data_IF_106275416017
#
_entry.id   IF_106275416017
#
_cell.length_a   1.000
_cell.length_b   1.000
_cell.length_c   1.000
_cell.angle_alpha   90.00
_cell.angle_beta   90.00
_cell.angle_gamma   90.00
#
_symmetry.space_group_name_H-M   'P 1'
#
loop_
_entity.id
_entity.type
_entity.pdbx_description
1 polymer ?
#
# COMPACT_ATOMS: atom_id res chain seq x y z
N UNK A 1 9.32 -15.84 -10.99
CA UNK A 1 8.96 -14.91 -9.11
C UNK A 1 9.09 -16.29 -8.29
N UNK A 2 10.01 -15.85 -7.28
CA UNK A 2 9.87 -16.44 -5.98
C UNK A 2 8.47 -16.57 -4.82
N UNK A 3 7.77 -17.56 -4.80
CA UNK A 3 6.69 -17.90 -3.98
C UNK A 3 6.02 -16.89 -3.03
N UNK A 4 6.68 -16.66 -1.91
CA UNK A 4 6.79 -15.34 -0.46
C UNK A 4 6.64 -14.32 -0.97
N UNK A 5 7.26 -13.59 -2.34
CA UNK A 5 6.99 -12.30 -3.23
C UNK A 5 5.17 -12.60 -3.97
N UNK A 6 5.24 -13.32 -4.44
CA UNK A 6 3.94 -13.52 -5.10
C UNK A 6 2.60 -13.46 -3.72
N UNK A 7 2.21 -14.14 -2.72
CA UNK A 7 1.72 -13.79 -2.13
C UNK A 7 1.77 -12.40 -0.81
N UNK A 8 2.94 -12.07 -0.84
CA UNK A 8 3.26 -10.70 -0.39
C UNK A 8 2.31 -9.40 -1.60
N UNK A 9 2.78 -9.47 -2.70
CA UNK A 9 1.87 -9.06 -3.76
C UNK A 9 0.02 -9.26 -3.32
N UNK A 10 -0.30 -9.99 -3.26
CA UNK A 10 -1.49 -10.56 -2.95
C UNK A 10 -1.94 -9.91 -1.91
N UNK A 11 -1.27 -9.82 -0.74
CA UNK A 11 -1.17 -9.54 0.68
C UNK A 11 -1.57 -7.97 0.58
N UNK A 12 -0.90 -7.36 -0.23
CA UNK A 12 -0.28 -5.82 -0.64
C UNK A 12 -2.25 -5.42 -1.17
N UNK A 13 -2.37 -6.27 -2.58
CA UNK A 13 -3.39 -6.23 -3.44
C UNK A 13 -4.56 -5.81 -1.84
N UNK A 14 -5.02 -6.53 -1.21
CA UNK A 14 -5.83 -6.94 -0.39
C UNK A 14 -5.77 -5.81 0.68
N UNK A 15 -5.17 -5.33 1.17
CA UNK A 15 -4.52 -4.14 1.90
C UNK A 15 -5.00 -3.08 1.33
N UNK A 16 -4.94 -2.87 0.06
CA UNK A 16 -4.86 -1.73 -0.72
C UNK A 16 -6.42 -1.65 -1.30
N UNK A 17 -6.91 -2.54 -1.65
CA UNK A 17 -8.43 -2.62 -2.08
C UNK A 17 -8.74 -2.03 -0.17
N UNK A 18 -9.11 -2.85 1.02
CA UNK A 18 -9.62 -2.41 1.99
C UNK A 18 -9.06 -1.19 2.49
N UNK A 19 -8.10 -0.23 2.21
CA UNK A 19 -7.67 1.05 2.71
C UNK A 19 -8.27 1.73 1.89
N UNK A 20 -8.54 1.67 -0.07
CA UNK A 20 -9.24 2.17 -0.81
C UNK A 20 -11.18 2.26 -0.45
N UNK A 21 -10.85 1.39 0.27
CA UNK A 21 -12.92 1.33 0.70
C UNK A 21 -13.29 2.13 1.82
N UNK A 22 -11.96 1.72 2.93
CA UNK A 22 -12.11 3.22 3.90
C UNK A 22 -12.05 4.42 3.47
N UNK A 23 -11.10 5.02 2.43
CA UNK A 23 -11.50 6.69 1.85
C UNK A 23 -12.52 6.71 1.41
N UNK A 24 -13.48 5.80 0.60
CA UNK A 24 -14.94 6.27 -0.38
C UNK A 24 -15.71 5.65 0.71
N UNK A 25 -15.14 5.03 1.97
CA UNK A 25 -17.08 4.25 2.55
C UNK A 25 -17.25 5.93 3.43
N UNK A 26 -16.77 6.90 3.63
CA UNK A 26 -17.15 8.17 4.31
C UNK A 26 -18.00 8.97 3.55
N UNK A 27 -17.54 9.44 2.02
CA UNK A 27 -18.62 9.57 0.89
C UNK A 27 -20.04 9.07 0.46
N UNK A 28 -19.92 7.76 0.88
CA UNK A 28 -20.92 6.97 0.41
C UNK A 28 -21.96 6.80 1.99
N UNK A 29 -21.68 6.89 2.80
CA UNK A 29 -22.52 6.13 4.42
C UNK A 29 -22.29 7.21 5.83
N UNK A 30 -21.58 8.48 5.02
CA UNK A 30 -21.19 9.69 6.45
C UNK A 30 -20.73 9.23 7.77
N UNK A 31 -20.01 7.80 7.77
CA UNK A 31 -19.36 7.21 8.54
C UNK A 31 -17.91 7.05 8.93
N UNK A 32 -16.78 7.41 9.92
CA UNK A 32 -15.42 7.89 9.65
C UNK A 32 -15.58 6.52 10.49
N UNK A 33 -14.91 5.37 10.14
CA UNK A 33 -14.63 4.43 11.09
C UNK A 33 -12.97 4.67 11.78
N UNK A 34 -12.02 5.23 11.09
CA UNK A 34 -10.40 5.48 10.92
C UNK A 34 -10.36 6.35 12.30
N UNK A 35 -11.61 7.80 12.17
CA UNK A 35 -11.30 8.82 12.89
C UNK A 35 -11.07 9.49 12.13
N UNK A 36 -10.22 9.52 10.50
CA UNK A 36 -9.62 10.45 10.05
C UNK A 36 -10.57 11.35 9.86
N UNK A 37 -8.98 13.12 9.93
CA UNK A 37 -10.03 14.46 9.16
C UNK A 37 -10.91 14.42 8.29
N UNK A 38 -11.63 14.95 7.92
CA UNK A 38 -12.64 15.74 7.23
C UNK A 38 -12.24 16.51 6.11
N UNK A 39 -12.22 15.80 5.08
CA UNK A 39 -11.53 16.05 3.63
C UNK A 39 -12.96 15.98 2.75
N UNK A 40 -12.29 17.03 1.73
CA UNK A 40 -13.10 17.43 0.27
C UNK A 40 -13.58 15.85 -0.42
N UNK A 41 -14.57 15.93 -0.62
CA UNK A 41 -15.21 14.53 -2.08
C UNK A 41 -14.18 14.20 -2.52
N UNK A 42 -13.77 15.15 -3.70
CA UNK A 42 -12.65 15.15 -4.56
C UNK A 42 -11.17 14.81 -3.87
N UNK A 43 -10.89 14.82 -2.68
CA UNK A 43 -9.54 14.18 -2.30
C UNK A 43 -9.34 12.42 -1.63
N UNK A 44 -10.93 12.69 -1.18
CA UNK A 44 -10.70 11.48 -0.79
C UNK A 44 -11.38 10.52 -2.25
N UNK A 45 -11.87 11.06 -2.99
CA UNK A 45 -12.40 10.18 -4.24
C UNK A 45 -10.89 9.87 -4.86
N UNK A 46 -10.43 10.52 -4.93
CA UNK A 46 -8.22 11.19 -5.25
C UNK A 46 -7.70 9.87 -4.71
N UNK A 47 -7.96 9.88 -3.73
CA UNK A 47 -6.77 8.86 -2.95
C UNK A 47 -7.24 7.24 -2.63
N UNK A 48 -8.70 7.36 -2.51
CA UNK A 48 -8.93 5.99 -2.84
C UNK A 48 -8.70 5.15 -4.29
N UNK A 49 -8.79 5.97 -5.16
CA UNK A 49 -8.54 5.55 -6.49
C UNK A 49 -7.04 4.86 -6.89
N UNK A 50 -6.38 6.20 -6.36
CA UNK A 50 -4.74 5.57 -6.18
C UNK A 50 -4.80 4.44 -5.79
N UNK A 51 -4.93 4.56 -4.67
CA UNK A 51 -4.54 3.07 -3.85
C UNK A 51 -5.13 1.83 -4.12
N UNK A 52 -6.78 2.04 -4.91
CA UNK A 52 -6.96 0.87 -6.00
C UNK A 52 -6.20 0.45 -7.05
N UNK A 53 -6.17 1.47 -7.25
CA UNK A 53 -4.74 1.33 -9.10
C UNK A 53 -3.93 0.54 -8.23
N UNK A 54 -3.19 0.89 -7.49
CA UNK A 54 -2.11 -0.38 -6.68
C UNK A 54 -2.35 -1.29 -6.74
N UNK A 55 -3.61 -1.58 -5.50
CA UNK A 55 -4.04 -2.79 -5.53
C UNK A 55 -4.19 -3.45 -6.46
N UNK A 56 -4.76 -3.06 -7.85
CA UNK A 56 -5.13 -3.61 -8.96
C UNK A 56 -3.70 -4.58 -9.61
N UNK A 57 -2.92 -3.16 -9.71
CA UNK A 57 -1.66 -3.24 -9.99
C UNK A 57 -0.72 -4.90 -9.82
N UNK A 58 -0.55 -4.54 -8.00
CA UNK A 58 -0.13 -5.63 -7.05
C UNK A 58 -0.73 -6.95 -7.67
N UNK A 59 -1.86 -7.08 -7.99
CA UNK A 59 -2.53 -8.25 -7.80
C UNK A 59 -2.85 -8.88 -9.35
N UNK A 60 -2.35 -7.91 -10.70
CA UNK A 60 -1.78 -8.21 -11.72
C UNK A 60 -0.84 -8.77 -11.73
N UNK A 61 0.68 -7.71 -11.09
CA UNK A 61 1.61 -8.40 -11.05
C UNK A 61 2.10 -9.99 -10.34
N UNK A 62 1.31 -10.34 -9.48
CA UNK A 62 1.26 -11.65 -8.66
C UNK A 62 0.74 -12.81 -9.69
N UNK A 63 -0.12 -12.36 -10.56
CA UNK A 63 -0.40 -12.89 -11.64
C UNK A 63 0.39 -13.17 -12.79
N UNK A 64 1.27 -12.38 -13.07
CA UNK A 64 1.76 -12.61 -14.74
C UNK A 64 3.10 -12.82 -14.30
N UNK A 65 3.70 -13.23 -12.65
CA UNK A 65 4.41 -14.27 -12.76
C UNK A 65 5.94 -13.60 -13.35
N UNK A 66 6.28 -12.15 -13.59
CA UNK A 66 7.26 -11.06 -14.01
C UNK A 66 6.66 -9.65 -13.44
N UNK A 67 7.01 -9.53 -11.97
CA UNK A 67 6.84 -8.20 -11.54
C UNK A 67 7.68 -7.27 -12.23
N UNK A 68 6.97 -5.91 -12.71
CA UNK A 68 8.21 -5.12 -12.87
C UNK A 68 8.39 -4.35 -12.01
N UNK A 69 9.83 -4.28 -12.48
CA UNK A 69 11.26 -3.58 -11.01
C UNK A 69 11.02 -1.77 -11.17
N UNK A 70 10.66 -1.55 -11.57
CA UNK A 70 10.76 0.14 -11.79
C UNK A 70 9.64 0.49 -10.82
N UNK A 71 8.01 -0.12 -10.91
CA UNK A 71 7.39 -0.16 -10.26
C UNK A 71 6.83 -1.02 -9.07
N UNK A 72 7.91 -1.74 -8.62
CA UNK A 72 8.19 -1.84 -7.28
C UNK A 72 8.65 -1.25 -6.66
N UNK A 73 9.33 -0.62 -7.28
CA UNK A 73 10.75 0.45 -6.54
C UNK A 73 9.54 1.59 -5.99
N UNK A 74 8.98 1.87 -7.24
CA UNK A 74 8.15 3.16 -7.33
C UNK A 74 7.13 2.70 -5.85
N UNK A 75 6.30 1.57 -6.11
CA UNK A 75 5.24 1.63 -4.56
C UNK A 75 6.00 1.37 -3.62
N UNK A 76 7.38 0.58 -3.13
CA UNK A 76 7.88 0.65 -2.29
C UNK A 76 8.15 2.09 -1.32
N UNK A 77 8.59 3.35 -2.39
CA UNK A 77 8.67 4.56 -2.09
C UNK A 77 7.61 4.98 -1.56
N UNK A 78 6.47 4.63 -2.81
CA UNK A 78 5.00 5.15 -1.78
C UNK A 78 4.46 4.74 -0.77
N UNK A 79 4.81 3.20 -0.12
CA UNK A 79 4.73 2.77 1.11
C UNK A 79 5.15 3.44 2.01
N UNK A 80 6.73 3.53 1.98
CA UNK A 80 7.62 4.27 3.31
C UNK A 80 7.13 6.15 3.20
N UNK A 81 6.53 6.82 2.13
CA UNK A 81 5.96 7.75 2.58
C UNK A 81 4.81 7.40 3.13
N UNK A 82 4.09 6.86 2.72
CA UNK A 82 2.22 6.81 3.54
C UNK A 82 2.60 6.41 4.65
N UNK A 83 3.55 5.33 4.95
CA UNK A 83 3.75 4.85 6.50
C UNK A 83 4.44 5.95 7.06
N UNK A 84 5.18 7.20 6.44
CA UNK A 84 6.03 7.72 7.65
C UNK A 84 4.64 9.06 7.93
N UNK A 85 3.70 9.11 6.70
CA UNK A 85 2.46 10.53 7.25
C UNK A 85 1.66 9.65 8.03
N UNK A 86 1.44 8.26 7.86
CA UNK A 86 0.78 7.99 9.72
C UNK A 86 1.37 7.76 10.63
N UNK A 87 2.44 7.92 10.62
CA UNK A 87 3.22 8.40 12.00
C UNK A 87 3.46 9.53 12.44
N UNK A 88 3.55 9.94 11.65
CA UNK A 88 3.58 11.92 11.89
C UNK A 88 2.41 12.39 12.41
N UNK A 89 1.32 12.00 11.75
CA UNK A 89 0.28 12.68 11.90
C UNK A 89 -0.30 11.50 13.03
N UNK A 90 0.03 10.75 13.72
CA UNK A 90 -0.52 10.11 14.66
C UNK A 90 0.20 10.58 16.02
N UNK A 91 1.73 10.78 16.03
CA UNK A 91 2.31 11.80 16.97
C UNK A 91 1.69 13.12 17.14
N UNK A 92 1.17 13.30 15.93
CA UNK A 92 0.74 14.85 16.33
C UNK A 92 -0.72 14.94 17.14
N UNK A 93 -1.30 13.56 16.91
CA UNK A 93 -2.59 13.55 17.24
C UNK A 93 -3.67 13.78 16.48
N UNK A 94 -3.88 13.92 15.38
CA UNK A 94 -4.46 13.95 14.23
C UNK A 94 -5.22 12.16 13.34
N UNK A 95 -4.36 11.33 14.01
CA UNK A 95 -4.84 10.14 13.85
C UNK A 95 -4.84 9.29 14.38
N UNK A 96 -5.92 8.24 14.56
CA UNK A 96 -6.26 7.11 15.60
C UNK A 96 -5.17 6.46 15.71
N UNK A 97 -4.85 5.46 16.65
CA UNK A 97 -3.60 4.59 16.57
C UNK A 97 -3.99 3.50 15.86
N UNK A 98 -5.35 3.00 15.69
CA UNK A 98 -5.98 1.98 14.50
C UNK A 98 -5.78 2.22 12.64
N UNK A 99 -5.22 3.84 12.72
CA UNK A 99 -4.74 4.24 11.41
C UNK A 99 -3.34 4.31 11.18
N UNK A 100 -2.47 4.68 12.73
CA UNK A 100 -1.25 4.28 12.28
C UNK A 100 -0.89 2.85 12.75
N UNK A 101 -1.48 1.98 12.79
CA UNK A 101 -1.37 0.74 12.76
C UNK A 101 -1.67 0.21 11.28
N UNK A 102 -2.46 0.67 9.86
CA UNK A 102 -2.25 0.34 8.73
C UNK A 102 -0.61 0.89 8.41
N UNK A 103 -0.43 2.07 8.54
CA UNK A 103 0.80 2.18 8.38
C UNK A 103 2.16 1.08 8.30
N UNK A 104 2.27 0.34 9.94
CA UNK A 104 2.80 -1.00 9.89
C UNK A 104 3.13 -1.64 8.46
N UNK A 105 1.73 -1.76 8.31
CA UNK A 105 1.29 -2.59 6.88
C UNK A 105 2.15 -2.14 5.99
N UNK A 106 2.32 -0.98 5.78
CA UNK A 106 2.72 -0.19 4.26
C UNK A 106 4.14 -0.23 4.80
N UNK A 107 4.62 -0.12 5.68
CA UNK A 107 6.18 -0.26 5.80
C UNK A 107 6.78 -1.55 5.87
N UNK A 108 6.12 -2.47 6.48
CA UNK A 108 6.25 -4.36 6.39
C UNK A 108 6.05 -4.20 4.96
N UNK A 109 5.43 -4.08 3.83
CA UNK A 109 5.55 -4.22 2.32
C UNK A 109 6.68 -3.70 1.74
N UNK A 110 7.07 -2.54 2.35
CA UNK A 110 7.92 -1.70 1.58
C UNK A 110 9.62 -2.26 1.77
N UNK A 111 9.59 -2.87 3.37
CA UNK A 111 11.19 -3.46 3.17
C UNK A 111 11.17 -4.85 2.74
N UNK A 112 9.46 -5.98 2.54
CA UNK A 112 9.65 -6.82 1.80
C UNK A 112 10.18 -6.59 -0.13
N UNK A 113 9.58 -5.66 -0.44
CA UNK A 113 9.80 -4.97 -1.67
C UNK A 113 11.21 -4.33 -1.94
N UNK A 114 11.61 -4.13 -1.20
CA UNK A 114 13.37 -3.55 -0.95
C UNK A 114 14.15 -4.74 -1.17
N UNK A 115 13.80 -5.65 0.10
CA UNK A 115 14.37 -7.20 0.46
C UNK A 115 14.15 -7.23 -1.03
N UNK A 116 13.12 -7.86 -1.65
CA UNK A 116 12.95 -8.51 -3.09
C UNK A 116 13.51 -7.84 -4.58
N UNK A 117 13.41 -6.41 -4.20
CA UNK A 117 14.33 -5.70 -5.56
C UNK A 117 16.12 -5.76 -4.92
N UNK A 118 16.55 -5.92 -4.00
CA UNK A 118 17.46 -6.54 -3.63
C UNK A 118 18.63 -7.45 -3.87
N UNK A 119 17.35 -8.67 -3.60
CA UNK A 119 17.69 -10.24 -4.35
C UNK A 119 17.64 -10.06 -6.06
N UNK A 120 17.12 -9.52 -6.52
CA UNK A 120 17.13 -9.07 -8.34
C UNK A 120 18.13 -8.59 -8.46
N UNK A 121 19.02 -8.04 -7.87
CA UNK A 121 20.24 -7.17 -8.19
C UNK A 121 21.26 -8.27 -8.21
N UNK A 122 21.33 -9.27 -7.08
CA UNK A 122 21.61 -9.54 -6.54
C UNK A 122 22.17 -11.28 -7.58
N UNK A 123 21.10 -11.45 -7.69
CA UNK A 123 21.17 -12.90 -8.32
C UNK A 123 19.95 -12.78 -9.99
N UNK A 124 19.92 -12.63 -10.87
CA UNK A 124 19.56 -12.40 -11.96
C UNK A 124 18.43 -13.80 -12.32
N UNK A 125 19.51 -14.79 -12.73
CA UNK A 125 19.07 -16.01 -12.88
C UNK A 125 18.14 -16.61 -12.21
N UNK A 126 17.90 -16.35 -10.77
CA UNK A 126 17.11 -17.29 -9.83
C UNK A 126 15.75 -17.06 -10.37
N UNK A 127 15.08 -15.59 -10.32
CA UNK A 127 14.45 -14.70 -9.86
C UNK A 127 13.29 -14.64 -11.39
N UNK A 128 13.97 -15.20 -12.62
CA UNK A 128 13.09 -15.11 -13.85
C UNK A 128 11.96 -16.47 -14.54
#
# INVERSE_FOLDING_TARGET
>A
MVKWFRYCLYAAAFMNVMGSLAFIFPLVTQSNPLSMPEAHPLYLGTLSSWILIFGIAYAWMAFMQKPERLFIAVAAACKVAIAILFFVFWLAGDLSFLAASVGLGDLSFAIAFIYWLRQFNRYPSILD
#
